data_IF_106530366435
#
_entry.id   IF_106530366435
#
_cell.length_a   1.000
_cell.length_b   1.000
_cell.length_c   1.000
_cell.angle_alpha   90.00
_cell.angle_beta   90.00
_cell.angle_gamma   90.00
#
_symmetry.space_group_name_H-M   'P 1'
#
loop_
_entity.id
_entity.type
_entity.pdbx_description
1 polymer ?
#
# COMPACT_ATOMS: atom_id res chain seq x y z
N UNK A 1 -27.82 4.05 10.85
CA UNK A 1 -27.40 3.96 8.87
C UNK A 1 -26.42 5.02 8.72
N UNK A 2 -25.54 4.75 8.49
CA UNK A 2 -24.36 5.52 7.48
C UNK A 2 -25.13 6.10 6.27
N UNK A 3 -25.59 7.05 5.60
CA UNK A 3 -25.77 7.49 4.63
C UNK A 3 -24.22 7.26 3.33
N UNK A 4 -24.73 6.58 2.76
CA UNK A 4 -23.45 6.58 1.57
C UNK A 4 -23.77 8.03 0.65
N UNK A 5 -22.91 8.34 1.01
CA UNK A 5 -22.62 9.79 0.65
C UNK A 5 -22.09 9.24 -1.35
N UNK A 6 -22.92 9.65 -2.46
CA UNK A 6 -23.04 9.62 -3.68
C UNK A 6 -21.48 10.00 -4.07
N UNK A 7 -20.34 8.89 -4.45
CA UNK A 7 -18.97 9.08 -4.81
C UNK A 7 -19.32 9.47 -6.52
N UNK A 8 -20.37 9.68 -7.13
CA UNK A 8 -20.37 10.28 -7.98
C UNK A 8 -19.96 11.69 -9.23
N UNK A 9 -19.54 12.22 -7.96
CA UNK A 9 -19.34 14.21 -7.97
C UNK A 9 -18.05 14.08 -7.71
N UNK A 10 -16.90 13.71 -7.80
CA UNK A 10 -15.72 13.88 -8.16
C UNK A 10 -15.41 14.39 -9.39
N UNK A 11 -14.81 16.22 -9.57
CA UNK A 11 -14.59 16.84 -10.41
C UNK A 11 -13.28 15.31 -11.45
N UNK A 12 -13.43 15.61 -13.00
CA UNK A 12 -12.39 14.79 -13.81
C UNK A 12 -10.79 15.52 -13.05
N UNK A 13 -9.98 14.39 -12.46
CA UNK A 13 -9.09 14.61 -12.18
C UNK A 13 -7.97 15.18 -13.60
N UNK A 14 -8.53 16.48 -14.04
CA UNK A 14 -6.99 17.10 -14.93
C UNK A 14 -6.44 17.73 -14.30
N UNK A 15 -5.10 16.75 -14.90
CA UNK A 15 -3.94 17.90 -14.42
C UNK A 15 -3.52 18.95 -15.25
N UNK A 16 -3.01 19.95 -14.60
CA UNK A 16 -2.59 21.52 -14.74
C UNK A 16 -4.06 22.12 -14.12
N UNK A 17 -5.11 21.97 -13.72
CA UNK A 17 -5.68 23.59 -12.58
C UNK A 17 -5.04 23.34 -11.94
N UNK A 18 -4.78 24.72 -11.35
CA UNK A 18 -4.05 25.06 -9.18
C UNK A 18 -5.10 25.04 -8.67
N UNK A 19 -6.28 24.58 -8.92
CA UNK A 19 -7.60 24.81 -8.17
C UNK A 19 -8.05 23.00 -8.04
N UNK A 20 -7.41 22.18 -8.67
CA UNK A 20 -7.35 20.93 -8.04
C UNK A 20 -7.21 20.20 -6.78
N UNK A 21 -7.80 19.10 -6.29
CA UNK A 21 -7.35 18.40 -5.09
C UNK A 21 -6.44 17.85 -5.50
N UNK A 22 -5.55 17.76 -4.62
CA UNK A 22 -4.60 16.54 -4.60
C UNK A 22 -4.94 15.21 -4.42
N UNK A 23 -4.39 14.54 -5.29
CA UNK A 23 -4.41 12.96 -5.48
C UNK A 23 -3.50 12.22 -4.38
N UNK A 24 -3.97 11.66 -3.78
CA UNK A 24 -3.49 10.36 -2.47
C UNK A 24 -3.88 9.53 -2.94
N UNK A 25 -2.90 8.30 -3.59
CA UNK A 25 -2.87 7.01 -3.84
C UNK A 25 -2.78 6.09 -2.86
N UNK A 26 -3.77 5.17 -2.11
CA UNK A 26 -3.70 4.67 -1.47
C UNK A 26 -3.66 2.76 -2.13
N UNK A 27 -2.74 2.05 -1.45
CA UNK A 27 -3.02 0.34 -2.06
C UNK A 27 -2.07 -0.17 -0.72
N UNK A 28 -2.30 -1.83 -0.94
CA UNK A 28 -1.91 -2.41 -0.14
C UNK A 28 -1.00 -3.82 -0.89
N UNK A 29 -0.16 -4.23 0.31
CA UNK A 29 0.47 -5.46 -0.30
C UNK A 29 0.30 -6.55 1.24
N UNK A 30 -0.05 -7.63 1.03
CA UNK A 30 0.13 -9.08 2.00
C UNK A 30 -1.54 -9.24 1.95
N UNK A 31 -2.06 -9.15 1.51
CA UNK A 31 -3.58 -9.79 1.85
C UNK A 31 -4.18 -11.16 1.65
N UNK A 32 -3.19 -11.68 0.46
CA UNK A 32 -3.28 -13.28 0.34
C UNK A 32 -2.03 -13.90 0.80
N UNK A 33 -0.97 -13.76 1.46
CA UNK A 33 -0.14 -14.69 2.30
C UNK A 33 -0.84 -15.17 3.75
N UNK A 34 0.15 -16.58 3.29
CA UNK A 34 -0.39 -17.42 5.19
C UNK A 34 0.31 -16.49 6.41
N UNK A 35 1.41 -15.42 5.93
CA UNK A 35 2.03 -15.21 7.39
C UNK A 35 2.89 -13.78 6.76
N UNK A 36 2.80 -13.25 7.91
CA UNK A 36 3.53 -11.96 8.10
C UNK A 36 2.49 -10.54 7.77
N UNK A 37 2.96 -9.73 7.80
CA UNK A 37 1.58 -8.22 8.11
C UNK A 37 0.89 -7.93 6.58
N UNK A 38 0.17 -7.27 6.78
CA UNK A 38 -0.49 -6.38 5.62
C UNK A 38 0.05 -5.43 5.73
N UNK A 39 0.81 -4.71 4.80
CA UNK A 39 1.49 -3.43 4.66
C UNK A 39 0.47 -2.46 3.45
N UNK A 40 0.38 -1.36 3.81
CA UNK A 40 -0.48 -0.51 2.74
C UNK A 40 0.57 0.93 2.97
N UNK A 41 0.27 1.45 1.75
CA UNK A 41 1.24 2.79 1.15
C UNK A 41 -0.35 3.85 1.07
N UNK A 42 0.56 5.03 1.58
CA UNK A 42 -0.33 5.94 0.75
C UNK A 42 0.80 7.29 0.26
N UNK A 43 0.24 8.01 -1.25
CA UNK A 43 1.00 8.17 -1.98
C UNK A 43 0.79 10.10 -2.70
N UNK A 44 1.25 11.46 -2.33
CA UNK A 44 0.90 12.37 -3.32
C UNK A 44 2.19 12.76 -4.11
N UNK A 45 2.14 12.69 -5.64
CA UNK A 45 3.20 12.39 -6.37
C UNK A 45 2.95 14.72 -6.56
N UNK A 46 4.51 15.14 -6.62
CA UNK A 46 4.67 16.26 -7.25
C UNK A 46 3.89 16.50 -8.53
N UNK A 47 3.77 17.20 -9.35
CA UNK A 47 3.15 17.68 -10.65
C UNK A 47 4.34 17.35 -11.58
N UNK A 48 5.34 17.47 -11.75
CA UNK A 48 7.03 17.06 -12.66
C UNK A 48 7.49 15.59 -12.16
N UNK A 49 6.13 14.71 -11.58
CA UNK A 49 6.58 13.22 -11.40
C UNK A 49 6.95 12.45 -12.55
N UNK A 50 8.19 12.25 -12.87
CA UNK A 50 8.04 11.22 -14.51
C UNK A 50 7.35 10.08 -14.25
N UNK A 51 6.18 10.08 -14.73
CA UNK A 51 5.02 8.85 -14.63
C UNK A 51 5.97 7.58 -15.73
N UNK A 52 6.71 7.91 -16.54
CA UNK A 52 7.62 6.68 -16.65
C UNK A 52 8.04 5.40 -16.36
N UNK A 53 8.72 6.32 -14.66
CA UNK A 53 9.29 5.08 -13.70
C UNK A 53 7.97 4.15 -13.16
N UNK A 54 7.23 4.89 -12.88
CA UNK A 54 5.96 3.93 -12.48
C UNK A 54 5.45 2.31 -12.80
N UNK A 55 6.26 2.13 -14.68
CA UNK A 55 5.25 1.34 -15.55
C UNK A 55 4.92 0.19 -14.51
N UNK A 56 3.46 -0.31 -14.72
CA UNK A 56 3.26 -1.91 -14.08
C UNK A 56 3.80 -2.37 -13.09
N UNK A 57 3.74 -1.93 -11.87
CA UNK A 57 4.62 -2.61 -10.67
C UNK A 57 4.68 -3.64 -10.52
N UNK A 58 3.51 -4.64 -10.95
CA UNK A 58 3.50 -6.09 -11.06
C UNK A 58 4.81 -6.82 -11.95
N UNK A 59 4.86 -6.06 -13.10
CA UNK A 59 6.02 -6.41 -14.18
C UNK A 59 6.97 -5.63 -14.04
N UNK A 60 7.62 -4.71 -13.18
CA UNK A 60 8.75 -4.18 -12.71
C UNK A 60 9.34 -5.28 -12.62
N UNK A 61 10.60 -5.41 -12.84
CA UNK A 61 11.91 -6.58 -12.05
C UNK A 61 11.79 -5.96 -11.40
N UNK A 62 12.43 -6.79 -9.98
CA UNK A 62 13.00 -6.30 -9.13
C UNK A 62 14.08 -5.03 -8.64
N UNK A 63 14.88 -4.70 -9.44
CA UNK A 63 16.28 -3.52 -9.77
C UNK A 63 15.16 -2.38 -10.11
N UNK A 64 14.25 -2.31 -11.30
CA UNK A 64 13.38 -1.43 -11.61
C UNK A 64 12.79 -0.73 -10.31
N UNK A 65 12.00 -2.08 -9.60
CA UNK A 65 10.88 -1.95 -8.38
C UNK A 65 11.88 -0.83 -7.53
N UNK A 66 13.18 -0.97 -7.29
CA UNK A 66 14.20 -0.37 -6.29
C UNK A 66 14.44 1.03 -6.74
N UNK A 67 14.46 0.97 -8.08
CA UNK A 67 14.83 2.55 -8.49
C UNK A 67 13.79 3.01 -8.03
N UNK A 68 12.70 2.79 -8.48
CA UNK A 68 11.23 3.73 -8.44
C UNK A 68 10.87 3.35 -6.87
N UNK A 69 11.38 3.06 -6.09
CA UNK A 69 11.15 3.24 -4.68
C UNK A 69 11.80 4.29 -4.19
N UNK A 70 13.12 4.41 -4.62
CA UNK A 70 14.05 5.69 -4.35
C UNK A 70 13.41 6.88 -4.73
N UNK A 71 13.56 6.97 -6.47
CA UNK A 71 12.79 8.26 -6.97
C UNK A 71 11.32 8.36 -6.47
N UNK A 72 10.39 7.58 -5.42
CA UNK A 72 9.11 8.07 -4.75
C UNK A 72 9.66 8.64 -3.59
N UNK A 73 10.38 7.99 -3.12
CA UNK A 73 10.32 8.21 -1.73
C UNK A 73 11.43 9.55 -1.34
N UNK A 74 12.36 10.03 -2.70
CA UNK A 74 13.08 11.28 -2.93
C UNK A 74 11.76 12.42 -2.97
N UNK A 75 11.07 12.29 -3.88
CA UNK A 75 10.19 13.04 -4.73
C UNK A 75 8.72 13.65 -4.23
N UNK A 76 7.99 12.11 -3.44
CA UNK A 76 6.67 12.32 -3.25
C UNK A 76 6.67 12.47 -1.95
N UNK A 77 5.42 13.00 -1.42
CA UNK A 77 5.22 12.56 -0.02
C UNK A 77 4.12 11.20 0.48
N UNK A 78 4.58 10.65 0.86
CA UNK A 78 4.26 9.25 1.54
C UNK A 78 4.56 8.97 2.64
N UNK A 79 3.77 7.68 3.23
CA UNK A 79 3.31 7.12 4.23
C UNK A 79 3.25 5.66 3.85
N UNK A 80 3.88 4.66 4.93
CA UNK A 80 3.41 3.02 5.25
C UNK A 80 2.93 3.00 6.32
N UNK A 81 1.82 1.99 6.77
CA UNK A 81 1.36 1.75 7.29
C UNK A 81 1.66 0.35 7.71
N UNK A 82 1.21 -0.52 8.85
CA UNK A 82 1.85 -1.97 8.94
C UNK A 82 1.07 -2.45 9.97
N UNK A 83 0.30 -4.13 9.70
CA UNK A 83 -0.44 -4.25 10.51
C UNK A 83 -0.16 -5.44 10.40
N UNK A 84 0.04 -6.38 11.77
CA UNK A 84 0.96 -7.30 12.15
C UNK A 84 -0.26 -8.77 11.99
N UNK A 85 -0.07 -9.85 11.97
CA UNK A 85 -0.32 -11.02 11.97
C UNK A 85 -1.73 -10.91 12.74
N UNK A 86 -1.43 -11.04 13.85
CA UNK A 86 -1.62 -11.44 14.88
C UNK A 86 -2.99 -10.67 14.77
N UNK A 87 -3.28 -8.96 14.66
CA UNK A 87 -4.38 -8.18 14.32
C UNK A 87 -5.29 -8.73 13.27
N UNK A 88 -4.69 -9.34 12.05
CA UNK A 88 -4.74 -9.85 10.87
C UNK A 88 -6.29 -10.97 11.02
N UNK A 89 -5.60 -11.74 12.47
CA UNK A 89 -6.48 -12.82 13.00
C UNK A 89 -7.70 -12.30 13.81
N UNK A 90 -7.10 -11.02 14.60
CA UNK A 90 -8.36 -10.76 15.37
C UNK A 90 -9.41 -9.95 14.56
N UNK A 91 -9.09 -9.31 13.64
CA UNK A 91 -10.08 -8.08 12.74
C UNK A 91 -10.52 -8.62 11.72
N UNK A 92 -10.26 -9.31 10.95
CA UNK A 92 -10.06 -10.36 9.60
C UNK A 92 -8.91 -9.22 8.57
N UNK A 93 -8.60 -10.02 7.64
CA UNK A 93 -7.90 -9.02 6.37
C UNK A 93 -8.56 -8.01 5.72
N UNK A 94 -9.44 -8.03 5.18
CA UNK A 94 -10.49 -6.67 5.12
C UNK A 94 -10.65 -5.55 5.98
N UNK A 95 -10.17 -5.47 6.97
CA UNK A 95 -10.22 -4.53 8.11
C UNK A 95 -8.58 -4.14 8.17
N UNK A 96 -8.10 -5.42 8.56
CA UNK A 96 -6.80 -5.00 8.84
C UNK A 96 -6.15 -4.45 7.78
N UNK A 97 -6.45 -4.72 6.23
CA UNK A 97 -6.38 -4.00 4.96
C UNK A 97 -6.59 -2.36 5.04
N UNK A 98 -7.57 -1.78 5.57
CA UNK A 98 -8.40 -0.75 5.69
C UNK A 98 -7.41 0.36 7.09
N UNK A 99 -7.10 -0.41 8.16
CA UNK A 99 -6.55 0.10 9.26
C UNK A 99 -4.92 0.25 8.65
N UNK A 100 -4.54 -0.73 7.63
CA UNK A 100 -2.94 -0.27 7.26
C UNK A 100 -2.88 0.89 6.24
N UNK A 101 -3.94 0.78 5.51
CA UNK A 101 -4.23 2.48 4.47
C UNK A 101 -4.61 3.42 5.49
N UNK A 102 -5.47 3.30 6.18
CA UNK A 102 -5.47 4.72 7.46
C UNK A 102 -3.93 5.13 8.09
N UNK A 103 -3.51 3.97 8.60
CA UNK A 103 -2.23 4.28 9.28
C UNK A 103 -0.88 4.76 8.25
N UNK A 104 -1.15 4.40 6.49
CA UNK A 104 -0.09 5.15 5.84
C UNK A 104 -0.56 6.62 5.51
N UNK A 105 -2.05 6.87 5.16
CA UNK A 105 -2.39 7.96 5.38
C UNK A 105 -2.33 8.98 6.64
N UNK A 106 -2.49 8.64 7.61
CA UNK A 106 -2.03 8.98 9.02
C UNK A 106 -0.25 9.71 9.10
N UNK A 107 0.89 8.38 8.40
CA UNK A 107 1.74 8.79 8.76
C UNK A 107 2.38 9.77 7.51
N UNK A 108 1.85 9.82 5.90
CA UNK A 108 1.45 11.01 5.21
C UNK A 108 1.20 12.43 5.37
N UNK A 109 0.60 12.30 6.13
CA UNK A 109 -0.42 13.59 7.00
C UNK A 109 0.77 14.49 7.98
N UNK A 110 1.42 13.57 8.66
CA UNK A 110 2.26 14.24 9.42
C UNK A 110 3.30 14.91 8.62
N UNK A 111 4.24 14.61 7.68
CA UNK A 111 5.00 15.18 6.56
C UNK A 111 4.45 16.44 5.38
N UNK A 112 3.07 16.43 5.11
CA UNK A 112 2.58 17.11 4.15
C UNK A 112 3.09 18.49 4.05
N UNK A 113 2.46 19.32 5.37
CA UNK A 113 2.56 20.55 5.13
C UNK A 113 4.17 20.88 4.67
N UNK A 114 5.32 20.37 4.87
CA UNK A 114 6.65 20.63 5.20
C UNK A 114 7.34 19.99 3.87
N UNK A 115 6.56 18.88 3.05
CA UNK A 115 6.64 18.84 1.45
C UNK A 115 5.57 19.86 0.96
N UNK A 116 4.77 19.70 0.62
CA UNK A 116 4.50 20.81 -0.26
C UNK A 116 4.57 22.03 -0.03
N UNK A 117 5.35 22.65 0.94
CA UNK A 117 6.05 23.84 0.83
C UNK A 117 7.37 23.66 -0.23
N UNK A 118 8.29 22.40 0.28
CA UNK A 118 9.56 22.05 -0.51
C UNK A 118 9.17 21.86 -1.82
N UNK A 119 7.84 21.46 -2.47
CA UNK A 119 7.69 21.02 -3.89
C UNK A 119 6.86 22.04 -4.53
N UNK A 120 6.54 23.39 -3.90
CA UNK A 120 5.54 24.57 -4.24
C UNK A 120 4.51 24.53 -4.46
N UNK A 121 3.89 23.39 -4.03
CA UNK A 121 2.42 23.24 -4.08
C UNK A 121 1.65 23.80 -3.07
N UNK A 122 0.90 24.37 -3.48
CA UNK A 122 -0.20 25.13 -3.07
C UNK A 122 -1.12 24.05 -2.80
N UNK A 123 -1.27 23.53 -1.00
CA UNK A 123 -2.09 23.22 -0.48
C UNK A 123 -3.48 23.43 -0.22
N UNK A 124 -4.51 22.63 -1.29
CA UNK A 124 -5.61 23.50 -0.94
C UNK A 124 -6.70 21.98 -0.38
N UNK A 125 -6.88 20.90 -0.69
CA UNK A 125 -7.59 19.93 -0.78
C UNK A 125 -6.82 18.37 -1.13
N UNK A 126 -7.30 17.62 -0.04
CA UNK A 126 -6.82 16.09 -0.80
C UNK A 126 -8.13 15.00 -1.02
N UNK A 127 -7.82 14.83 -2.06
CA UNK A 127 -8.66 13.54 -2.43
C UNK A 127 -8.18 12.06 -2.28
N UNK A 128 -8.83 11.02 -1.99
CA UNK A 128 -7.89 9.87 -1.92
C UNK A 128 -8.64 8.78 -2.63
N UNK A 129 -7.68 8.12 -3.52
CA UNK A 129 -8.20 6.47 -4.51
C UNK A 129 -7.35 5.40 -3.83
N UNK A 130 -8.32 4.50 -3.00
CA UNK A 130 -7.83 3.26 -2.80
C UNK A 130 -7.56 2.33 -3.74
N UNK A 131 -6.87 1.12 -4.09
CA UNK A 131 -7.41 0.46 -4.73
C UNK A 131 -7.83 -1.02 -4.29
N UNK A 132 -9.38 -1.13 -4.95
CA UNK A 132 -9.75 -2.22 -4.17
C UNK A 132 -11.22 -1.84 -4.52
N UNK A 133 -12.08 -2.71 -3.44
CA UNK A 133 -13.72 -1.97 -3.45
C UNK A 133 -14.39 -1.27 -2.23
N UNK A 134 -13.56 -0.73 -1.38
CA UNK A 134 -13.27 -0.55 -0.15
C UNK A 134 -12.78 1.15 0.23
N UNK A 135 -13.03 1.81 0.94
CA UNK A 135 -12.32 2.91 1.56
C UNK A 135 -11.57 2.86 2.55
N UNK A 136 -10.61 2.73 3.10
CA UNK A 136 -10.46 3.26 4.95
C UNK A 136 -10.86 4.52 5.29
N UNK A 137 -11.51 4.74 6.88
CA UNK A 137 -11.88 5.76 7.36
C UNK A 137 -10.89 6.98 7.29
N UNK A 138 -10.57 7.70 6.90
CA UNK A 138 -9.57 8.64 6.39
C UNK A 138 -10.05 10.00 6.39
N UNK A 139 -9.57 11.66 7.16
CA UNK A 139 -9.97 12.87 7.26
C UNK A 139 -9.85 13.26 5.95
N UNK A 140 -10.01 12.51 5.05
CA UNK A 140 -10.47 13.61 3.35
C UNK A 140 -11.37 12.39 2.62
N UNK A 141 -12.19 13.16 1.68
CA UNK A 141 -12.77 12.27 0.78
C UNK A 141 -12.26 11.12 -0.23
N UNK A 142 -12.39 9.98 0.30
CA UNK A 142 -11.63 8.65 -0.21
C UNK A 142 -13.12 8.48 -1.42
N UNK A 143 -12.37 7.91 -2.53
CA UNK A 143 -13.13 6.39 -3.33
C UNK A 143 -12.49 5.24 -3.46
N UNK A 144 -12.71 4.32 -3.86
CA UNK A 144 -12.74 3.30 -3.89
C UNK A 144 -12.81 2.63 -4.96
N UNK A 145 -11.64 2.13 -6.01
CA UNK A 145 -11.26 1.22 -7.52
C UNK A 145 -10.68 0.21 -7.75
N UNK A 146 -11.66 -0.43 -8.65
CA UNK A 146 -10.60 -2.10 -8.52
C UNK A 146 -9.67 -2.21 -9.71
N UNK A 147 -8.56 -2.39 -9.53
CA UNK A 147 -7.06 -1.67 -10.76
C UNK A 147 -7.01 0.03 -10.65
N UNK A 148 -7.13 0.30 -9.20
CA UNK A 148 -6.86 1.72 -9.62
C UNK A 148 -4.90 2.10 -9.62
N UNK A 149 -4.51 0.86 -9.43
CA UNK A 149 -3.15 1.01 -9.48
C UNK A 149 -2.45 0.57 -10.88
N UNK A 150 -3.69 0.60 -11.77
CA UNK A 150 -3.62 0.65 -13.19
C UNK A 150 -3.96 2.27 -13.88
N UNK A 151 -4.21 2.99 -13.19
CA UNK A 151 -5.03 4.12 -14.02
C UNK A 151 -4.74 5.30 -13.38
N UNK A 152 -3.75 5.13 -12.05
CA UNK A 152 -3.42 6.75 -11.29
C UNK A 152 -2.06 6.68 -10.80
N UNK A 153 -1.45 7.10 -11.19
CA UNK A 153 0.35 7.02 -11.41
C UNK A 153 0.77 7.15 -9.15
N UNK A 154 -0.64 8.05 -8.51
CA UNK A 154 -0.20 8.10 -6.85
C UNK A 154 -0.17 6.71 -6.49
N UNK A 155 -1.79 5.72 -7.30
CA UNK A 155 -2.12 4.42 -6.71
C UNK A 155 -0.50 3.40 -6.99
N UNK A 156 -0.13 3.97 -8.21
CA UNK A 156 0.83 2.77 -8.94
C UNK A 156 1.78 3.44 -7.38
N UNK A 157 2.77 4.46 -7.76
CA UNK A 157 3.56 4.38 -6.89
C UNK A 157 3.27 3.95 -5.08
N UNK A 158 2.08 4.11 -4.48
CA UNK A 158 1.89 3.45 -3.57
C UNK A 158 1.71 1.82 -3.64
N UNK A 159 1.19 1.38 -4.55
CA UNK A 159 1.59 -0.26 -5.10
C UNK A 159 2.87 -0.74 -4.67
N UNK A 160 4.15 -0.05 -5.77
CA UNK A 160 5.31 -0.17 -4.87
C UNK A 160 5.71 0.31 -4.19
N UNK A 161 5.06 1.04 -2.96
CA UNK A 161 5.73 1.19 -1.80
C UNK A 161 5.78 0.22 -0.91
N UNK A 162 4.47 0.07 -0.85
CA UNK A 162 3.65 -1.01 -0.43
C UNK A 162 4.28 -2.08 -0.64
N UNK A 163 4.76 -2.98 -1.22
CA UNK A 163 5.31 -4.56 -2.06
C UNK A 163 6.61 -4.39 -1.74
N UNK A 164 7.45 -3.25 -1.98
CA UNK A 164 8.84 -3.21 -1.69
C UNK A 164 8.98 -3.33 0.28
N UNK A 165 8.15 -2.45 0.71
CA UNK A 165 8.36 -2.33 1.92
C UNK A 165 8.32 -3.82 2.71
N UNK A 166 6.91 -4.49 2.33
CA UNK A 166 6.44 -5.71 2.82
C UNK A 166 7.65 -6.68 2.29
N UNK A 167 8.02 -6.99 1.20
CA UNK A 167 9.32 -7.95 0.50
C UNK A 167 10.43 -7.50 1.15
N UNK A 168 11.09 -6.60 2.07
CA UNK A 168 11.97 -6.45 2.62
C UNK A 168 11.99 -7.15 4.49
N UNK A 169 10.57 -6.51 5.07
CA UNK A 169 9.81 -7.32 5.80
C UNK A 169 10.05 -9.33 5.85
N UNK A 170 9.39 -9.29 5.20
CA UNK A 170 9.29 -10.73 5.02
C UNK A 170 10.80 -11.15 4.76
N UNK A 171 11.70 -10.50 4.38
CA UNK A 171 13.26 -10.99 3.93
C UNK A 171 13.95 -11.27 5.32
N UNK A 172 13.93 -10.17 6.46
CA UNK A 172 14.12 -10.07 7.49
C UNK A 172 13.40 -10.82 8.27
N UNK A 173 12.56 -11.69 8.06
CA UNK A 173 11.94 -12.70 8.31
C UNK A 173 12.44 -13.64 8.16
N UNK A 174 12.76 -13.92 7.05
CA UNK A 174 13.75 -15.25 6.61
C UNK A 174 14.96 -15.59 7.51
N UNK A 175 15.63 -14.40 7.35
CA UNK A 175 16.49 -14.76 8.34
C UNK A 175 15.87 -15.22 10.15
N UNK A 176 14.86 -14.73 10.64
CA UNK A 176 14.83 -15.37 11.88
C UNK A 176 14.26 -16.74 11.99
N UNK A 177 13.44 -16.66 10.59
CA UNK A 177 13.15 -18.22 10.60
C UNK A 177 13.21 -19.09 9.84
N UNK A 178 14.05 -19.18 9.28
CA UNK A 178 15.15 -19.82 8.04
C UNK A 178 14.30 -21.43 7.16
N UNK A 179 13.75 -21.90 8.33
CA UNK A 179 13.24 -23.10 8.16
C UNK A 179 12.03 -22.65 7.19
N UNK A 180 10.91 -21.72 7.08
CA UNK A 180 10.06 -21.58 6.35
C UNK A 180 10.22 -20.71 4.96
N UNK A 181 11.47 -20.38 4.85
CA UNK A 181 11.84 -19.71 3.16
C UNK A 181 11.17 -18.76 2.79
N UNK A 182 10.93 -17.76 3.78
CA UNK A 182 9.94 -16.37 3.43
C UNK A 182 10.70 -15.58 2.36
N UNK A 183 12.20 -15.82 2.33
CA UNK A 183 12.71 -14.64 1.45
C UNK A 183 12.19 -15.28 -0.19
N UNK A 184 11.89 -16.34 -0.58
CA UNK A 184 11.72 -17.24 -1.50
C UNK A 184 10.33 -16.50 -1.65
N UNK A 185 9.24 -17.15 -1.17
CA UNK A 185 7.68 -16.83 -1.54
C UNK A 185 7.23 -15.98 -0.70
N UNK A 186 7.84 -15.17 -0.20
CA UNK A 186 7.07 -13.93 1.34
C UNK A 186 6.18 -14.20 2.18
N UNK A 187 5.44 -15.48 2.45
CA UNK A 187 4.53 -15.71 3.14
C UNK A 187 3.40 -15.95 2.55
N UNK A 188 3.43 -16.58 0.89
CA UNK A 188 2.63 -16.74 0.11
C UNK A 188 2.07 -18.16 0.29
N UNK A 189 0.73 -18.50 -0.16
CA UNK A 189 0.31 -20.28 0.00
C UNK A 189 1.25 -20.80 -1.10
N UNK A 190 2.53 -21.17 -1.45
CA UNK A 190 2.89 -21.84 -2.41
C UNK A 190 2.96 -23.59 -2.02
N UNK A 191 3.20 -24.56 -2.77
CA UNK A 191 3.49 -25.55 -2.38
C UNK A 191 4.43 -26.06 -1.36
N UNK A 192 5.00 -25.32 -1.72
CA UNK A 192 6.78 -25.65 -0.49
C UNK A 192 5.92 -24.53 0.91
N UNK A 193 5.73 -23.38 0.41
CA UNK A 193 5.24 -23.22 1.96
C UNK A 193 4.03 -23.75 2.81
N UNK A 194 3.18 -24.21 2.07
CA UNK A 194 2.42 -25.17 2.52
C UNK A 194 2.66 -27.24 3.16
N UNK A 195 3.66 -27.32 2.64
CA UNK A 195 4.29 -28.16 2.66
C UNK A 195 5.09 -28.07 4.00
N UNK A 196 6.16 -27.13 4.14
CA UNK A 196 7.05 -26.42 5.48
C UNK A 196 5.66 -26.93 6.87
N UNK A 197 4.78 -26.15 6.29
CA UNK A 197 3.63 -25.95 7.62
C UNK A 197 3.45 -26.99 8.19
N UNK A 198 3.03 -27.96 7.12
CA UNK A 198 2.26 -29.65 7.76
C UNK A 198 3.75 -30.10 8.40
N UNK A 199 4.54 -29.87 8.04
CA UNK A 199 5.47 -30.93 8.27
C UNK A 199 6.44 -30.43 9.70
N UNK A 200 6.79 -29.13 9.90
CA UNK A 200 6.86 -28.71 11.22
C UNK A 200 6.08 -27.34 12.17
N UNK A 201 5.06 -27.47 11.19
CA UNK A 201 3.96 -26.61 12.25
C UNK A 201 3.80 -25.36 11.72
N UNK A 202 3.37 -24.05 12.19
CA UNK A 202 3.21 -22.57 11.99
C UNK A 202 4.45 -21.84 12.46
N UNK A 203 4.62 -21.03 11.85
CA UNK A 203 5.56 -20.14 12.36
C UNK A 203 4.82 -19.19 13.26
N UNK A 204 6.09 -18.19 14.21
CA UNK A 204 5.86 -17.42 15.01
C UNK A 204 4.49 -16.49 14.30
N UNK A 205 5.40 -15.85 12.88
CA UNK A 205 4.33 -14.92 12.48
C UNK A 205 3.10 -15.98 11.21
N UNK A 206 3.09 -16.71 11.48
CA UNK A 206 1.78 -17.13 10.99
C UNK A 206 0.49 -16.43 11.12
N UNK A 207 -0.42 -16.85 9.89
CA UNK A 207 -1.67 -16.18 9.78
C UNK A 207 -2.79 -17.36 10.28
N UNK A 208 -3.25 -17.35 11.74
CA UNK A 208 -3.96 -18.49 12.34
C UNK A 208 -5.25 -19.29 11.84
N UNK A 209 -6.17 -17.88 11.53
CA UNK A 209 -7.26 -17.65 10.57
C UNK A 209 -7.38 -18.33 9.45
N UNK A 210 -6.12 -18.53 8.71
CA UNK A 210 -5.78 -18.60 7.28
C UNK A 210 -5.86 -20.17 7.00
N UNK A 211 -6.59 -20.37 5.95
CA UNK A 211 -6.81 -22.14 5.82
C UNK A 211 -5.46 -22.15 4.73
N UNK A 212 -4.43 -23.37 5.04
CA UNK A 212 -3.72 -23.83 4.03
C UNK A 212 -3.50 -25.41 3.48
#
# INVERSE_FOLDING_TARGET
MHEFSDCSRMPALCAGDASAPLLCGLDEAGRGPLAGPVVASAVILPNDFPPAILNDSKRLSVKKRELAEKIIKEKACWGIGIVSHTVIDEINILEASLLAMKKAYEALSIKFNVWAEGAGVSAKTICAVADGTFCPDIGCECRSEVKADAKYAPVMAASILAKTCRDAIMIEMDKRYPAYGYARHKGYPTAEHRRICREIGPSPIQRLTFRY
#
